data_IF_280023980182
#
_entry.id   IF_280023980182
#
_cell.length_a   1.000
_cell.length_b   1.000
_cell.length_c   1.000
_cell.angle_alpha   90.00
_cell.angle_beta   90.00
_cell.angle_gamma   90.00
#
_symmetry.space_group_name_H-M   'P 1'
#
loop_
_entity.id
_entity.type
_entity.pdbx_description
1 polymer ?
#
# COMPACT_ATOMS: atom_id res chain seq x y z
N UNK A 1 -1.60 60.20 6.32
CA UNK A 1 0.04 60.53 6.90
C UNK A 1 0.61 59.04 6.91
N UNK A 2 2.07 59.28 5.89
CA UNK A 2 2.76 57.58 6.16
C UNK A 2 4.10 58.08 7.24
N UNK A 3 3.83 56.94 8.36
CA UNK A 3 5.29 56.91 9.17
C UNK A 3 6.23 55.38 8.17
N UNK A 4 7.07 55.97 7.84
CA UNK A 4 8.31 55.23 7.20
C UNK A 4 8.68 54.91 8.79
N UNK A 5 9.54 53.66 9.07
CA UNK A 5 10.61 53.39 9.79
C UNK A 5 10.85 52.24 9.69
N UNK A 6 11.64 50.82 9.33
CA UNK A 6 13.33 50.94 8.95
C UNK A 6 13.66 49.80 9.15
N UNK A 7 14.61 49.05 7.60
CA UNK A 7 15.27 48.24 7.46
C UNK A 7 16.22 48.10 8.48
N UNK A 8 16.56 46.50 9.55
CA UNK A 8 18.00 46.32 9.98
C UNK A 8 18.26 44.76 9.21
N UNK A 9 19.18 45.04 8.52
CA UNK A 9 20.34 44.11 7.70
C UNK A 9 21.56 43.56 8.88
N UNK A 10 21.79 42.51 9.11
CA UNK A 10 22.47 42.34 9.87
C UNK A 10 23.43 40.95 9.41
N UNK A 11 24.49 41.25 9.02
CA UNK A 11 25.59 40.26 8.67
C UNK A 11 26.84 39.84 9.41
N UNK A 12 26.92 38.95 9.09
CA UNK A 12 28.71 38.68 9.70
C UNK A 12 28.36 37.52 11.02
N UNK A 13 28.83 36.32 11.00
CA UNK A 13 30.44 36.02 11.34
C UNK A 13 30.31 34.35 10.80
N UNK A 14 31.64 34.26 9.49
CA UNK A 14 32.17 32.82 9.59
C UNK A 14 32.78 32.27 10.54
N UNK A 15 33.20 31.26 11.19
CA UNK A 15 34.10 30.53 11.92
C UNK A 15 34.50 29.51 10.56
N UNK A 16 35.61 29.16 10.07
CA UNK A 16 36.06 28.16 9.42
C UNK A 16 36.99 27.28 11.06
N UNK A 17 36.85 26.37 11.29
CA UNK A 17 37.49 25.09 11.86
C UNK A 17 37.61 23.81 10.69
N UNK A 18 38.97 23.98 10.26
CA UNK A 18 39.31 22.59 9.55
C UNK A 18 40.36 22.21 11.00
N UNK A 19 39.68 21.11 10.74
CA UNK A 19 40.98 19.44 11.54
C UNK A 19 41.11 18.10 10.89
N UNK A 20 42.08 18.39 10.38
CA UNK A 20 42.53 16.72 9.94
C UNK A 20 42.95 15.75 10.87
N UNK A 21 42.42 14.53 10.94
CA UNK A 21 42.66 13.61 11.55
C UNK A 21 43.19 12.43 10.66
N UNK A 22 43.84 11.61 10.66
CA UNK A 22 44.34 10.68 9.32
C UNK A 22 43.80 9.06 10.30
N UNK A 23 43.71 8.64 9.51
CA UNK A 23 44.38 7.10 9.06
C UNK A 23 43.79 6.27 10.30
N UNK A 24 42.52 5.32 10.48
CA UNK A 24 42.60 3.69 10.80
C UNK A 24 42.09 2.74 9.73
N UNK A 25 43.10 2.35 9.27
CA UNK A 25 43.67 0.91 8.51
C UNK A 25 42.28 -0.17 9.07
N UNK A 26 41.51 -0.72 8.33
CA UNK A 26 40.66 -2.05 8.94
C UNK A 26 41.89 -3.22 8.85
N UNK A 27 42.19 -3.63 10.12
CA UNK A 27 42.90 -5.02 10.67
C UNK A 27 42.08 -6.16 9.63
N UNK A 28 42.99 -6.71 8.72
CA UNK A 28 42.70 -7.83 8.42
C UNK A 28 42.82 -9.21 9.29
N UNK A 29 41.74 -9.99 9.13
CA UNK A 29 42.06 -11.59 10.14
C UNK A 29 42.67 -12.53 9.27
N UNK A 30 43.38 -13.37 10.06
CA UNK A 30 44.59 -13.85 9.08
C UNK A 30 44.18 -15.38 8.78
N UNK A 31 44.43 -15.74 7.57
CA UNK A 31 44.22 -16.85 6.60
C UNK A 31 44.67 -18.36 7.32
N UNK A 32 43.91 -19.13 6.99
CA UNK A 32 43.95 -20.43 7.47
C UNK A 32 44.76 -21.43 6.44
N UNK A 33 46.09 -22.02 6.91
CA UNK A 33 46.66 -22.39 6.34
C UNK A 33 46.11 -23.40 5.59
N UNK A 34 46.40 -23.71 4.60
CA UNK A 34 46.55 -24.99 3.20
C UNK A 34 47.58 -26.04 3.52
N UNK A 35 47.23 -27.27 4.01
CA UNK A 35 47.58 -28.65 4.15
C UNK A 35 47.76 -28.94 2.66
N UNK A 36 48.57 -29.66 1.88
CA UNK A 36 48.67 -30.44 0.75
C UNK A 36 47.95 -31.95 1.03
N UNK A 37 46.93 -32.70 0.35
CA UNK A 37 46.85 -33.73 0.91
C UNK A 37 46.82 -34.35 -0.81
N UNK A 38 48.21 -35.61 -0.39
CA UNK A 38 48.39 -36.02 -1.78
C UNK A 38 47.42 -37.29 -2.32
N UNK A 39 46.89 -37.31 -3.69
CA UNK A 39 46.23 -38.48 -4.37
C UNK A 39 47.46 -39.55 -3.90
N UNK A 40 46.91 -40.86 -3.74
CA UNK A 40 47.31 -41.97 -4.40
C UNK A 40 46.37 -42.74 -5.33
N UNK A 41 47.74 -42.73 -6.68
CA UNK A 41 46.90 -44.09 -8.32
C UNK A 41 46.52 -45.46 -7.38
N UNK A 42 46.01 -45.83 -8.53
CA UNK A 42 45.10 -46.89 -8.10
C UNK A 42 45.78 -48.17 -8.31
N UNK A 43 45.83 -49.21 -7.87
CA UNK A 43 46.52 -50.61 -8.45
C UNK A 43 45.63 -51.95 -8.01
N UNK A 44 45.30 -53.10 -8.78
CA UNK A 44 44.00 -53.48 -8.96
C UNK A 44 44.10 -54.92 -8.47
N UNK A 45 42.84 -55.35 -7.74
CA UNK A 45 42.68 -56.27 -6.89
C UNK A 45 41.74 -57.65 -7.63
N UNK A 46 42.00 -58.66 -7.26
CA UNK A 46 41.48 -59.87 -8.21
C UNK A 46 40.70 -60.54 -7.50
N UNK A 47 39.81 -61.45 -8.46
CA UNK A 47 38.28 -61.50 -8.17
C UNK A 47 38.42 -62.64 -6.74
N UNK A 48 36.80 -62.89 -6.78
CA UNK A 48 36.56 -63.72 -6.12
C UNK A 48 35.38 -64.34 -6.29
N UNK A 49 34.79 -65.87 -5.71
CA UNK A 49 33.76 -66.85 -6.58
C UNK A 49 32.67 -65.92 -6.52
N UNK A 50 32.09 -66.26 -7.75
CA UNK A 50 30.35 -66.89 -7.69
C UNK A 50 29.14 -67.71 -6.56
N UNK A 51 28.37 -66.77 -5.61
CA UNK A 51 27.40 -67.55 -4.95
C UNK A 51 26.86 -68.64 -6.21
N UNK A 52 26.08 -69.51 -5.34
CA UNK A 52 24.81 -69.90 -5.98
C UNK A 52 23.79 -69.18 -6.89
N UNK A 53 22.77 -70.04 -7.71
CA UNK A 53 21.62 -69.29 -7.70
C UNK A 53 20.34 -69.45 -6.53
N UNK A 54 19.51 -68.71 -6.13
CA UNK A 54 18.34 -68.41 -5.52
C UNK A 54 17.34 -69.09 -6.14
N UNK A 55 16.18 -69.70 -5.82
CA UNK A 55 14.86 -69.88 -5.61
C UNK A 55 14.03 -68.86 -6.63
N UNK A 56 13.08 -69.01 -7.44
CA UNK A 56 12.44 -67.77 -8.20
C UNK A 56 11.44 -67.53 -7.35
N UNK A 57 11.27 -66.00 -7.33
CA UNK A 57 10.54 -65.64 -6.50
C UNK A 57 9.26 -64.48 -7.33
N UNK A 58 8.01 -65.72 -6.75
CA UNK A 58 6.55 -64.70 -7.61
C UNK A 58 6.99 -63.65 -7.94
N UNK A 59 6.42 -62.83 -9.07
CA UNK A 59 6.20 -61.27 -9.23
C UNK A 59 5.33 -61.10 -8.47
N UNK A 60 5.61 -59.51 -8.01
CA UNK A 60 4.83 -58.77 -7.12
C UNK A 60 3.66 -58.36 -8.13
N UNK A 61 2.50 -58.07 -7.08
CA UNK A 61 1.13 -57.54 -7.55
C UNK A 61 1.55 -55.92 -8.02
N UNK A 62 1.00 -55.78 -8.92
CA UNK A 62 1.10 -54.11 -9.76
C UNK A 62 0.69 -53.14 -8.47
N UNK A 63 1.49 -52.46 -8.16
CA UNK A 63 1.22 -51.33 -7.37
C UNK A 63 -0.04 -50.68 -7.36
N UNK A 64 -1.19 -49.93 -6.89
CA UNK A 64 -1.97 -49.18 -7.17
C UNK A 64 -1.02 -47.67 -8.11
N UNK A 65 -2.44 -47.20 -9.25
CA UNK A 65 -1.31 -46.16 -9.74
C UNK A 65 -1.88 -45.26 -8.67
N UNK A 66 -0.81 -44.12 -8.90
CA UNK A 66 -1.05 -42.87 -7.69
C UNK A 66 -2.05 -41.98 -8.12
N UNK A 67 -2.30 -41.54 -6.90
CA UNK A 67 -3.69 -40.82 -7.00
C UNK A 67 -3.20 -39.34 -7.89
N UNK A 68 -4.07 -38.88 -9.32
CA UNK A 68 -4.09 -37.85 -9.94
C UNK A 68 -4.28 -37.07 -8.77
N UNK A 69 -3.95 -35.49 -8.85
CA UNK A 69 -4.21 -34.35 -8.12
C UNK A 69 -5.86 -34.19 -8.41
N UNK A 70 -6.62 -34.55 -7.78
CA UNK A 70 -8.20 -34.05 -7.42
C UNK A 70 -7.79 -32.57 -8.02
N UNK A 71 -8.48 -32.18 -9.22
CA UNK A 71 -8.43 -30.22 -9.67
C UNK A 71 -9.20 -30.22 -8.83
N UNK A 72 -8.35 -29.30 -7.97
CA UNK A 72 -9.39 -28.16 -6.82
C UNK A 72 -10.41 -27.57 -7.31
N UNK A 73 -11.42 -27.58 -7.16
CA UNK A 73 -12.28 -26.31 -7.50
C UNK A 73 -11.98 -25.43 -6.65
N UNK A 74 -11.59 -24.09 -7.89
CA UNK A 74 -11.55 -23.04 -7.61
C UNK A 74 -12.47 -22.46 -6.39
N UNK A 75 -11.57 -21.74 -5.52
CA UNK A 75 -12.56 -21.33 -3.90
C UNK A 75 -13.11 -19.81 -4.97
N UNK A 76 -14.71 -19.48 -4.94
CA UNK A 76 -15.23 -18.28 -5.08
C UNK A 76 -14.17 -16.38 -4.76
N UNK A 77 -14.10 -15.61 -5.34
CA UNK A 77 -13.55 -14.59 -5.05
C UNK A 77 -14.96 -13.77 -5.61
N UNK A 78 -15.63 -13.95 -4.81
CA UNK A 78 -17.01 -12.66 -5.78
C UNK A 78 -17.04 -10.84 -5.52
N UNK A 79 -16.04 -10.58 -4.78
CA UNK A 79 -15.87 -9.21 -4.35
C UNK A 79 -14.53 -9.09 -5.31
N UNK A 80 -13.47 -9.73 -5.22
CA UNK A 80 -12.42 -9.42 -6.21
C UNK A 80 -13.35 -9.34 -7.90
N UNK A 81 -14.33 -10.78 -7.84
CA UNK A 81 -14.70 -10.84 -9.24
C UNK A 81 -15.60 -9.56 -9.06
N UNK A 82 -16.37 -8.93 -8.48
CA UNK A 82 -17.38 -7.87 -8.71
C UNK A 82 -16.28 -5.98 -9.05
N UNK A 83 -15.11 -6.48 -8.12
CA UNK A 83 -14.01 -5.27 -8.61
C UNK A 83 -13.39 -5.44 -10.15
N UNK A 84 -13.22 -6.87 -10.36
CA UNK A 84 -12.97 -6.97 -12.30
C UNK A 84 -13.84 -6.68 -13.14
N UNK A 85 -15.38 -6.77 -12.88
CA UNK A 85 -16.59 -6.03 -13.62
C UNK A 85 -16.66 -4.46 -13.79
N UNK A 86 -16.78 -4.11 -12.61
CA UNK A 86 -16.04 -2.27 -12.35
C UNK A 86 -15.29 -2.01 -12.95
N UNK A 87 -13.85 -2.59 -13.20
CA UNK A 87 -12.90 -2.19 -13.83
C UNK A 87 -13.46 -1.79 -15.31
N UNK A 88 -13.69 -3.08 -15.78
CA UNK A 88 -14.08 -3.08 -17.62
C UNK A 88 -15.19 -1.93 -17.86
N UNK A 89 -16.02 -1.92 -16.63
CA UNK A 89 -16.64 -0.63 -17.31
C UNK A 89 -16.24 0.66 -17.33
N UNK A 90 -15.22 0.91 -16.35
CA UNK A 90 -14.33 2.39 -16.43
C UNK A 90 -13.69 2.90 -17.95
N UNK A 91 -13.38 3.78 -18.14
CA UNK A 91 -13.58 4.88 -19.79
C UNK A 91 -11.83 4.20 -19.64
N UNK A 92 -10.96 3.84 -20.45
CA UNK A 92 -10.13 4.40 -20.97
C UNK A 92 -9.07 4.90 -21.44
N UNK A 93 -8.86 5.94 -21.00
CA UNK A 93 -8.39 7.17 -21.69
C UNK A 93 -6.84 7.69 -21.16
N UNK A 94 -6.43 8.70 -21.94
CA UNK A 94 -4.78 9.19 -21.45
C UNK A 94 -4.75 10.22 -20.35
N UNK A 95 -3.83 10.70 -19.34
CA UNK A 95 -3.95 11.70 -19.37
C UNK A 95 -4.27 12.88 -19.24
N UNK A 96 -5.35 13.50 -18.55
CA UNK A 96 -6.33 14.92 -19.43
C UNK A 96 -4.24 16.18 -18.57
N UNK A 97 -4.79 17.71 -19.58
CA UNK A 97 -3.37 18.20 -18.57
C UNK A 97 -4.33 18.31 -17.18
N UNK A 98 -2.57 18.77 -16.53
CA UNK A 98 -2.91 19.28 -15.17
C UNK A 98 -3.18 20.57 -14.65
N UNK A 99 -3.08 21.25 -15.91
CA UNK A 99 -3.60 22.87 -15.68
C UNK A 99 -4.48 23.30 -14.79
N UNK A 100 -4.60 24.25 -14.60
CA UNK A 100 -5.65 24.44 -13.71
C UNK A 100 -5.94 23.99 -11.91
N UNK A 101 -5.51 22.86 -11.98
CA UNK A 101 -4.94 21.95 -10.94
C UNK A 101 -5.06 22.74 -9.83
N UNK A 102 -5.56 23.28 -8.45
CA UNK A 102 -5.09 23.54 -7.27
C UNK A 102 -5.42 22.32 -5.98
N UNK A 103 -5.32 21.99 -5.18
CA UNK A 103 -6.43 21.73 -4.41
C UNK A 103 -7.11 22.09 -3.65
N UNK A 104 -7.22 23.70 -3.84
CA UNK A 104 -8.95 24.20 -3.07
C UNK A 104 -9.80 23.56 -3.95
N UNK A 105 -9.43 23.23 -5.25
CA UNK A 105 -10.57 22.82 -6.41
C UNK A 105 -11.27 21.64 -5.43
N UNK A 106 -11.04 21.40 -4.99
CA UNK A 106 -11.85 20.15 -3.83
C UNK A 106 -12.26 20.67 -2.67
N UNK A 107 -12.62 21.70 -2.48
CA UNK A 107 -13.33 21.98 -1.41
C UNK A 107 -12.61 22.42 -0.21
N UNK A 108 -13.08 22.36 1.14
CA UNK A 108 -12.59 22.72 2.15
C UNK A 108 -11.83 20.97 3.29
N UNK A 109 -10.47 21.27 3.08
CA UNK A 109 -9.51 20.50 3.33
C UNK A 109 -10.07 19.79 4.97
N UNK A 110 -10.60 18.39 5.00
CA UNK A 110 -11.45 17.28 6.33
C UNK A 110 -12.89 18.36 6.70
N UNK A 111 -13.41 18.34 5.61
CA UNK A 111 -14.81 19.21 6.21
C UNK A 111 -15.67 18.07 6.60
N UNK A 112 -16.24 18.76 7.48
CA UNK A 112 -17.79 17.99 7.99
C UNK A 112 -19.11 18.45 7.08
N UNK A 113 -18.50 19.05 6.56
CA UNK A 113 -20.11 19.72 5.40
C UNK A 113 -19.99 19.52 4.09
N UNK A 114 -20.16 17.74 4.22
CA UNK A 114 -20.04 17.11 2.74
C UNK A 114 -21.41 16.23 2.93
N UNK A 115 -21.87 15.30 1.91
CA UNK A 115 -22.93 14.10 2.59
C UNK A 115 -22.20 12.69 2.24
N UNK A 116 -21.35 12.37 2.46
CA UNK A 116 -19.94 11.52 2.10
C UNK A 116 -20.83 10.71 3.48
N UNK A 117 -19.98 9.60 4.05
CA UNK A 117 -20.42 9.02 4.68
C UNK A 117 -19.34 9.72 6.08
N UNK A 118 -20.05 9.87 7.65
CA UNK A 118 -19.45 10.34 8.50
C UNK A 118 -19.42 11.94 8.32
N UNK A 119 -20.41 12.94 7.43
CA UNK A 119 -20.80 13.80 6.99
C UNK A 119 -21.90 14.29 8.06
N UNK A 120 -21.85 15.62 8.64
CA UNK A 120 -22.76 15.85 9.18
C UNK A 120 -22.73 15.94 10.62
N UNK A 121 -22.06 14.91 11.06
CA UNK A 121 -21.78 13.85 12.69
C UNK A 121 -21.41 15.39 13.47
N UNK A 122 -20.33 16.18 13.40
CA UNK A 122 -19.49 17.22 14.34
C UNK A 122 -18.21 17.17 14.29
N UNK A 123 -17.93 15.88 13.93
CA UNK A 123 -16.38 15.76 13.67
C UNK A 123 -15.69 16.05 12.23
N UNK A 124 -14.37 16.34 11.95
CA UNK A 124 -13.50 16.50 10.93
C UNK A 124 -13.55 15.23 10.52
N UNK A 125 -13.33 15.00 9.48
CA UNK A 125 -13.55 14.21 8.41
C UNK A 125 -12.00 13.47 8.50
N UNK A 126 -10.94 14.64 8.63
CA UNK A 126 -9.73 13.60 9.50
C UNK A 126 -9.67 12.65 10.68
N UNK A 127 -10.20 13.49 11.69
CA UNK A 127 -10.72 12.80 12.96
C UNK A 127 -11.72 11.26 12.53
N UNK A 128 -12.41 11.62 12.01
CA UNK A 128 -13.53 10.03 11.26
C UNK A 128 -13.08 9.53 11.03
N UNK A 129 -11.81 9.54 9.92
CA UNK A 129 -10.97 8.35 9.16
C UNK A 129 -10.07 8.03 10.49
N UNK A 130 -9.62 8.55 10.77
CA UNK A 130 -8.81 7.94 12.46
C UNK A 130 -9.44 7.15 13.61
N UNK A 131 -10.70 8.06 13.33
CA UNK A 131 -11.55 6.85 14.47
C UNK A 131 -12.43 5.41 13.76
N UNK A 132 -11.91 5.88 12.59
CA UNK A 132 -12.34 4.35 11.96
C UNK A 132 -11.51 3.47 11.95
N UNK A 133 -10.18 3.87 11.79
CA UNK A 133 -8.42 2.94 11.13
C UNK A 133 -7.34 2.87 12.26
N UNK A 134 -7.84 3.62 13.55
CA UNK A 134 -7.22 3.75 14.59
C UNK A 134 -8.26 2.43 16.02
N UNK A 135 -7.12 1.55 16.09
CA UNK A 135 -7.24 0.36 17.19
C UNK A 135 -6.90 1.50 18.37
N UNK A 136 -7.28 1.20 20.07
CA UNK A 136 -7.11 1.46 21.15
C UNK A 136 -7.00 2.75 21.23
N UNK A 137 -8.06 3.46 20.75
CA UNK A 137 -8.20 5.05 20.23
C UNK A 137 -8.33 5.95 22.03
N UNK A 138 -7.75 7.19 22.04
CA UNK A 138 -8.05 7.95 22.93
C UNK A 138 -8.59 9.33 22.51
N UNK A 139 -9.92 9.31 22.84
CA UNK A 139 -10.71 10.85 22.40
C UNK A 139 -10.18 12.05 23.77
N UNK A 140 -10.14 13.19 22.89
CA UNK A 140 -10.08 14.31 24.02
C UNK A 140 -11.53 14.23 24.58
N UNK A 141 -11.40 14.47 25.65
CA UNK A 141 -12.78 15.00 26.82
C UNK A 141 -13.61 15.87 26.35
N UNK A 142 -15.05 15.45 26.45
CA UNK A 142 -15.80 16.76 25.80
C UNK A 142 -16.18 17.17 24.27
N UNK A 143 -15.40 16.24 23.59
CA UNK A 143 -15.33 16.40 22.02
C UNK A 143 -16.42 15.21 21.57
N UNK A 144 -17.21 14.78 22.03
CA UNK A 144 -18.26 13.62 21.76
C UNK A 144 -17.70 12.28 20.68
N UNK A 145 -16.28 11.98 21.76
CA UNK A 145 -15.68 11.26 20.66
C UNK A 145 -15.36 11.45 19.33
N UNK A 146 -15.43 13.05 18.60
CA UNK A 146 -14.60 13.05 17.47
C UNK A 146 -12.80 13.53 17.79
N UNK A 147 -12.84 14.05 18.57
CA UNK A 147 -11.16 14.31 18.48
C UNK A 147 -10.22 13.46 19.15
N UNK A 148 -9.41 12.73 18.09
CA UNK A 148 -8.50 11.73 18.60
C UNK A 148 -7.27 12.06 18.68
N UNK A 149 -6.94 11.73 20.25
CA UNK A 149 -5.77 11.62 20.68
C UNK A 149 -4.41 11.26 19.86
N UNK A 150 -5.01 9.74 20.52
CA UNK A 150 -4.21 8.61 20.16
C UNK A 150 -4.81 7.36 20.02
N UNK A 151 -3.99 6.08 18.82
CA UNK A 151 -4.12 5.34 19.15
C UNK A 151 -2.82 4.42 18.37
N UNK A 152 -3.58 2.89 17.82
CA UNK A 152 -2.50 2.14 17.18
C UNK A 152 -2.61 2.24 15.54
N UNK A 153 -2.32 2.34 14.50
CA UNK A 153 -2.44 2.06 13.16
C UNK A 153 -2.19 0.98 12.82
N UNK A 154 -2.65 -0.67 12.71
CA UNK A 154 -2.20 -1.26 11.59
C UNK A 154 -2.04 -0.98 10.44
N UNK A 155 -1.09 -0.54 9.68
CA UNK A 155 -0.87 0.42 8.78
C UNK A 155 -1.04 -0.61 7.26
N UNK A 156 -1.75 -0.58 6.93
CA UNK A 156 -2.47 -1.17 5.25
C UNK A 156 -1.43 -1.17 4.43
N UNK A 157 -0.17 0.03 4.21
CA UNK A 157 0.49 0.49 3.23
C UNK A 157 1.82 -0.49 3.48
N UNK A 158 2.52 0.01 4.70
CA UNK A 158 3.16 -0.80 5.13
C UNK A 158 3.64 -2.36 6.07
N UNK A 159 2.23 -2.38 6.44
CA UNK A 159 1.99 -3.77 7.33
C UNK A 159 2.65 -3.43 8.28
N UNK A 160 3.05 -2.31 9.25
CA UNK A 160 3.39 -1.91 10.39
C UNK A 160 2.28 -1.57 11.47
N UNK A 161 2.61 -2.12 12.90
CA UNK A 161 2.12 -1.15 13.40
C UNK A 161 2.58 -0.11 13.95
N UNK A 162 2.01 1.48 13.69
CA UNK A 162 2.10 2.43 14.05
C UNK A 162 1.36 3.70 15.26
N UNK A 163 2.27 3.52 16.29
CA UNK A 163 1.60 4.17 17.43
C UNK A 163 0.92 6.02 17.32
N UNK A 164 0.03 6.11 16.70
CA UNK A 164 -0.15 7.55 16.58
C UNK A 164 -0.62 8.21 18.19
N UNK A 165 0.19 9.66 18.27
CA UNK A 165 -0.16 10.32 19.28
C UNK A 165 -0.31 11.63 18.53
N UNK A 166 -1.46 12.71 18.78
CA UNK A 166 -1.41 13.86 18.33
C UNK A 166 -0.23 14.49 18.84
N UNK A 167 0.21 15.65 17.50
CA UNK A 167 1.22 15.94 18.29
C UNK A 167 2.41 16.01 17.29
N UNK A 168 3.59 16.82 16.84
CA UNK A 168 4.13 17.08 15.69
C UNK A 168 4.82 15.99 15.31
N UNK A 169 5.62 15.19 16.77
CA UNK A 169 6.05 13.73 16.32
C UNK A 169 5.14 12.96 15.55
N UNK A 170 4.28 13.15 15.82
CA UNK A 170 3.58 11.30 15.55
C UNK A 170 2.21 12.15 14.47
N UNK A 171 2.06 12.92 14.12
CA UNK A 171 0.95 13.41 13.80
C UNK A 171 1.35 13.66 11.98
N UNK A 172 2.53 13.32 11.93
CA UNK A 172 3.19 13.22 10.30
C UNK A 172 3.25 12.37 10.00
N UNK A 173 3.73 11.33 10.96
CA UNK A 173 3.88 9.56 10.72
C UNK A 173 2.64 8.97 10.57
N UNK A 174 1.56 9.44 10.90
CA UNK A 174 0.17 9.05 10.37
C UNK A 174 -0.83 10.28 9.38
N UNK A 175 -0.67 9.88 8.39
CA UNK A 175 -1.20 10.88 7.45
C UNK A 175 -2.51 10.13 6.54
N UNK A 176 -4.21 11.27 6.47
CA UNK A 176 -4.92 10.48 5.88
C UNK A 176 -4.29 10.80 4.30
N UNK A 177 -4.32 9.63 3.32
CA UNK A 177 -4.10 9.42 2.25
C UNK A 177 -5.01 9.50 1.56
N UNK A 178 -5.47 9.95 0.09
CA UNK A 178 -6.19 10.02 -0.80
C UNK A 178 -5.80 8.90 -2.00
N UNK A 179 -6.74 7.66 -1.32
CA UNK A 179 -5.98 6.27 -2.06
C UNK A 179 -6.10 6.45 -4.13
N UNK A 180 -7.00 7.04 -4.44
CA UNK A 180 -6.61 8.21 -5.82
C UNK A 180 -6.52 9.36 -5.39
N UNK A 181 -5.49 9.76 -5.71
CA UNK A 181 -4.55 11.32 -4.96
C UNK A 181 -5.17 12.31 -6.10
N UNK A 182 -5.75 13.21 -4.98
CA UNK A 182 -6.38 14.38 -5.48
C UNK A 182 -5.88 14.88 -7.35
N UNK A 183 -4.70 15.39 -7.10
CA UNK A 183 -4.12 15.50 -8.88
C UNK A 183 -4.18 14.58 -9.47
N UNK A 184 -4.13 13.33 -9.17
CA UNK A 184 -4.39 12.08 -10.08
C UNK A 184 -5.97 12.15 -10.95
N UNK A 185 -6.44 12.34 -9.66
CA UNK A 185 -8.34 12.35 -10.13
C UNK A 185 -8.55 13.53 -11.23
N UNK A 186 -8.13 14.72 -10.76
CA UNK A 186 -7.85 15.81 -11.70
C UNK A 186 -7.53 15.41 -13.76
N UNK A 187 -6.98 14.72 -13.45
CA UNK A 187 -6.21 14.75 -14.59
C UNK A 187 -6.92 13.53 -15.02
N UNK A 188 -8.12 12.74 -14.35
CA UNK A 188 -8.60 11.46 -15.16
C UNK A 188 -9.88 11.79 -14.78
N UNK A 189 -10.56 13.27 -14.75
CA UNK A 189 -12.13 12.96 -14.68
C UNK A 189 -12.32 13.89 -13.53
N UNK A 190 -11.76 14.30 -12.46
CA UNK A 190 -12.41 15.41 -11.58
C UNK A 190 -12.67 16.80 -12.10
N UNK A 191 -11.95 17.17 -13.29
CA UNK A 191 -12.15 18.21 -13.86
C UNK A 191 -13.45 18.28 -14.36
N UNK A 192 -14.40 17.77 -14.70
CA UNK A 192 -15.53 17.54 -14.95
C UNK A 192 -16.54 17.37 -13.47
N UNK A 193 -16.24 17.21 -13.02
CA UNK A 193 -17.43 17.14 -11.21
C UNK A 193 -17.76 18.73 -11.35
N UNK A 194 -18.71 18.75 -10.50
CA UNK A 194 -19.23 19.85 -9.83
C UNK A 194 -17.49 20.52 -8.67
N UNK A 195 -17.53 21.46 -7.85
CA UNK A 195 -17.15 21.94 -6.57
C UNK A 195 -17.56 20.66 -5.91
N UNK A 196 -18.82 20.96 -5.78
CA UNK A 196 -19.29 19.91 -4.37
C UNK A 196 -18.77 18.53 -4.75
N UNK A 197 -19.30 17.63 -5.63
CA UNK A 197 -19.03 16.51 -5.72
C UNK A 197 -17.33 16.25 -6.02
N UNK A 198 -16.47 17.40 -6.14
CA UNK A 198 -14.74 17.80 -5.71
C UNK A 198 -14.57 17.74 -4.44
N UNK A 199 -15.23 18.53 -3.83
CA UNK A 199 -15.63 17.92 -2.01
C UNK A 199 -16.02 16.72 -1.60
N UNK A 200 -16.93 16.13 -1.75
CA UNK A 200 -17.49 14.92 -1.64
C UNK A 200 -15.83 14.02 -2.03
N UNK A 201 -15.49 13.74 -3.08
CA UNK A 201 -14.51 12.73 -3.53
C UNK A 201 -13.19 13.09 -2.28
N UNK A 202 -13.43 14.68 -2.32
CA UNK A 202 -11.84 14.68 -1.11
C UNK A 202 -12.43 13.75 0.27
N UNK A 203 -13.31 14.14 0.80
CA UNK A 203 -13.77 14.15 2.13
C UNK A 203 -14.83 12.46 2.33
N UNK A 204 -14.80 11.68 0.86
CA UNK A 204 -15.08 10.29 1.13
C UNK A 204 -14.74 9.63 1.59
N UNK A 205 -14.81 8.59 2.92
CA UNK A 205 -14.05 7.50 3.47
C UNK A 205 -13.63 6.24 2.83
N UNK A 206 -14.31 5.71 1.48
CA UNK A 206 -14.02 5.39 0.45
C UNK A 206 -12.43 5.36 -0.08
N UNK A 207 -12.77 6.90 -0.53
CA UNK A 207 -11.27 6.96 -1.26
C UNK A 207 -10.22 7.82 -0.20
N UNK A 208 -10.68 7.44 1.26
CA UNK A 208 -9.83 8.04 2.79
C UNK A 208 -9.16 6.90 3.34
N UNK A 209 -7.28 7.26 3.94
CA UNK A 209 -7.20 6.06 4.58
C UNK A 209 -6.10 6.72 5.52
N UNK A 210 -6.49 6.03 6.84
CA UNK A 210 -4.90 6.40 7.68
C UNK A 210 -3.68 5.42 7.44
N UNK A 211 -2.72 6.33 6.71
CA UNK A 211 -1.29 5.41 6.44
C UNK A 211 -0.41 5.81 7.15
N UNK A 212 0.84 5.07 7.23
CA UNK A 212 2.26 5.61 6.92
C UNK A 212 2.73 7.12 6.31
N UNK A 213 3.46 7.54 6.75
CA UNK A 213 3.27 9.26 6.20
C UNK A 213 4.87 9.11 5.03
N UNK A 214 5.59 8.34 5.22
CA UNK A 214 6.94 8.78 3.95
C UNK A 214 5.85 7.35 3.40
N UNK A 215 5.01 6.53 3.61
CA UNK A 215 5.07 5.59 2.08
C UNK A 215 3.89 6.51 1.36
N UNK A 216 3.20 6.73 2.00
CA UNK A 216 2.09 8.38 1.32
C UNK A 216 3.24 9.26 0.58
N UNK A 217 3.92 9.70 1.02
CA UNK A 217 5.27 10.54 0.70
C UNK A 217 5.83 10.26 -0.51
N UNK A 218 6.03 8.84 -0.76
CA UNK A 218 6.74 8.35 -1.80
C UNK A 218 5.74 7.86 -3.09
N UNK A 219 4.23 7.67 -2.49
CA UNK A 219 3.36 7.46 -3.57
C UNK A 219 2.92 8.51 -4.14
N UNK A 220 2.99 9.59 -3.63
CA UNK A 220 2.55 11.03 -3.90
C UNK A 220 1.21 10.86 -4.88
N UNK A 221 1.03 11.77 -6.15
CA UNK A 221 -0.04 11.45 -7.16
C UNK A 221 0.51 10.38 -8.10
N UNK A 222 0.98 9.29 -7.70
CA UNK A 222 0.86 7.94 -8.15
C UNK A 222 -0.72 7.18 -8.61
N UNK A 223 -0.51 6.39 -9.70
CA UNK A 223 -1.90 5.41 -9.82
C UNK A 223 -0.94 3.94 -9.33
N UNK A 224 -1.89 3.25 -9.71
CA UNK A 224 -1.55 1.91 -9.69
C UNK A 224 -0.50 0.95 -10.65
N UNK A 225 -0.08 1.90 -11.88
CA UNK A 225 0.84 1.30 -12.53
C UNK A 225 2.31 2.45 -12.08
N UNK A 226 2.50 3.47 -11.40
CA UNK A 226 3.37 3.85 -10.76
C UNK A 226 3.76 3.62 -9.34
N UNK A 227 2.42 3.26 -8.74
CA UNK A 227 2.88 2.81 -6.70
C UNK A 227 2.14 1.63 -6.50
N UNK A 228 2.65 1.16 -5.53
CA UNK A 228 2.13 -0.32 -5.27
C UNK A 228 2.66 0.02 -3.63
N UNK A 229 1.15 -0.44 -2.77
CA UNK A 229 1.86 -0.45 -1.15
C UNK A 229 2.96 -1.61 -1.29
N UNK A 230 4.06 -1.48 -0.63
CA UNK A 230 5.02 -2.75 -0.07
C UNK A 230 4.39 -3.71 0.55
N UNK A 231 3.25 -3.56 1.23
CA UNK A 231 2.23 -5.08 2.15
C UNK A 231 1.61 -5.45 0.98
N UNK A 232 2.10 -6.49 0.43
CA UNK A 232 1.91 -7.59 -0.25
C UNK A 232 0.30 -7.50 -0.06
N UNK A 233 0.19 -7.89 1.22
CA UNK A 233 -1.57 -8.25 1.70
C UNK A 233 -2.70 -7.54 1.64
N UNK A 234 -2.06 -6.42 1.19
CA UNK A 234 -3.18 -5.24 1.10
C UNK A 234 -3.89 -4.87 -0.46
N UNK A 235 -2.82 -5.17 -1.53
CA UNK A 235 -2.87 -4.94 -2.81
C UNK A 235 -3.72 -5.09 -3.23
N UNK A 236 -4.95 -6.52 -3.15
CA UNK A 236 -5.36 -6.52 -3.90
C UNK A 236 -6.96 -5.96 -3.12
N UNK A 237 -6.98 -5.14 -2.21
CA UNK A 237 -8.47 -4.26 -1.35
C UNK A 237 -7.72 -3.21 -1.91
N UNK A 238 -6.13 -2.50 -2.09
CA UNK A 238 -6.07 -1.19 -2.76
C UNK A 238 -6.36 -0.97 -4.16
N UNK A 239 -6.20 -1.75 -5.27
CA UNK A 239 -6.82 -1.64 -6.45
C UNK A 239 -8.08 -2.12 -6.33
N UNK A 240 -9.13 -2.58 -5.99
CA UNK A 240 -10.07 -2.61 -5.65
C UNK A 240 -10.70 -1.00 -4.93
N UNK A 241 -10.38 -1.06 -3.92
CA UNK A 241 -10.74 0.48 -3.88
C UNK A 241 -10.64 1.79 -4.40
N UNK A 242 -9.51 1.84 -5.42
CA UNK A 242 -9.12 2.47 -6.28
C UNK A 242 -10.10 2.48 -8.02
N UNK A 243 -10.75 1.24 -8.14
CA UNK A 243 -12.03 0.77 -8.99
C UNK A 243 -13.31 1.20 -8.26
N UNK A 244 -13.50 0.93 -7.68
CA UNK A 244 -14.34 1.62 -6.58
C UNK A 244 -15.20 3.16 -6.67
N UNK A 245 -13.53 3.85 -5.91
CA UNK A 245 -14.01 4.84 -5.85
C UNK A 245 -13.85 5.97 -7.72
N UNK A 246 -13.18 5.46 -8.76
CA UNK A 246 -13.26 5.77 -9.83
C UNK A 246 -14.34 5.55 -10.49
N UNK A 247 -15.10 4.26 -10.14
CA UNK A 247 -16.76 4.12 -10.63
C UNK A 247 -17.60 4.90 -9.89
N UNK A 248 -17.59 4.89 -8.63
CA UNK A 248 -18.55 6.35 -7.97
C UNK A 248 -18.28 7.55 -8.62
N UNK A 249 -16.92 7.88 -8.96
CA UNK A 249 -17.45 9.86 -9.32
C UNK A 249 -16.75 9.66 -10.65
N UNK A 250 -17.17 8.38 -11.46
CA UNK A 250 -17.12 8.54 -12.96
C UNK A 250 -15.81 9.13 -13.76
N UNK A 251 -14.70 8.32 -13.13
CA UNK A 251 -13.41 8.86 -13.30
C UNK A 251 -12.77 7.65 -14.42
N UNK A 252 -11.84 7.91 -15.01
CA UNK A 252 -10.96 6.98 -15.99
C UNK A 252 -9.76 6.55 -14.88
N UNK A 253 -9.65 5.73 -16.22
CA UNK A 253 -8.13 4.55 -16.40
C UNK A 253 -7.20 4.99 -17.17
N UNK A 254 -6.03 5.04 -17.10
CA UNK A 254 -5.24 4.87 -18.38
C UNK A 254 -4.93 3.42 -18.78
N UNK A 255 -4.16 3.37 -20.11
CA UNK A 255 -4.38 1.44 -20.33
C UNK A 255 -3.32 1.03 -19.19
N UNK A 256 -2.33 1.68 -19.14
CA UNK A 256 -1.39 1.28 -18.15
C UNK A 256 -1.48 1.14 -16.60
N UNK A 257 -2.51 1.97 -16.31
CA UNK A 257 -2.95 1.67 -14.71
C UNK A 257 -4.77 0.51 -14.79
N UNK A 258 -4.74 -0.03 -15.79
CA UNK A 258 -6.00 -0.31 -15.98
C UNK A 258 -5.35 -1.83 -16.17
N UNK A 259 -4.63 -2.00 -17.40
CA UNK A 259 -3.50 -3.16 -16.63
C UNK A 259 -2.85 -3.39 -15.93
N UNK A 260 -2.09 -2.96 -15.11
CA UNK A 260 -1.49 -2.94 -13.17
C UNK A 260 -2.89 -2.92 -12.11
N UNK A 261 -3.95 -2.49 -12.38
CA UNK A 261 -4.92 -2.51 -11.63
C UNK A 261 -5.49 -4.49 -11.89
N UNK A 262 -5.98 -5.08 -13.36
CA UNK A 262 -6.23 -6.31 -13.63
C UNK A 262 -4.97 -7.33 -13.32
N UNK A 263 -3.71 -6.93 -13.23
CA UNK A 263 -3.06 -7.72 -12.78
C UNK A 263 -3.23 -7.93 -11.42
N UNK A 264 -3.20 -7.17 -10.43
CA UNK A 264 -3.45 -7.74 -8.95
C UNK A 264 -4.46 -7.68 -8.46
N UNK A 265 -5.57 -7.21 -9.38
CA UNK A 265 -6.96 -8.10 -9.26
C UNK A 265 -6.87 -9.71 -9.11
N UNK A 266 -6.41 -9.87 -10.26
CA UNK A 266 -5.95 -11.35 -10.77
C UNK A 266 -4.59 -12.39 -9.74
N UNK A 267 -4.44 -11.37 -8.67
CA UNK A 267 -3.92 -12.50 -7.92
C UNK A 267 -4.52 -12.52 -6.34
N UNK A 268 -5.79 -12.04 -6.50
CA UNK A 268 -6.57 -12.08 -5.10
C UNK A 268 -6.53 -13.28 -4.77
N UNK A 269 -6.21 -13.53 -3.21
CA UNK A 269 -6.84 -14.45 -2.58
C UNK A 269 -7.87 -15.07 -2.16
N UNK A 270 -8.49 -16.25 -1.25
CA UNK A 270 -9.73 -16.22 -0.67
C UNK A 270 -9.34 -15.34 0.78
N UNK A 271 -8.45 -15.01 1.47
CA UNK A 271 -7.75 -14.30 2.25
C UNK A 271 -8.23 -12.81 1.73
N UNK A 272 -7.98 -12.45 0.81
CA UNK A 272 -7.98 -10.88 0.46
C UNK A 272 -10.19 -10.37 0.38
N UNK A 273 -10.32 -11.37 0.37
CA UNK A 273 -12.30 -11.11 0.26
C UNK A 273 -12.91 -10.66 1.99
N UNK A 274 -12.51 -11.12 2.97
CA UNK A 274 -12.94 -10.46 4.21
C UNK A 274 -12.38 -8.85 4.29
N UNK A 275 -11.03 -8.66 4.22
CA UNK A 275 -10.51 -7.18 3.09
C UNK A 275 -11.13 -6.26 2.82
N UNK A 276 -11.74 -7.24 1.82
CA UNK A 276 -12.50 -6.63 0.93
C UNK A 276 -14.21 -6.28 1.30
N UNK A 277 -14.79 -7.34 1.92
CA UNK A 277 -15.94 -7.11 2.35
C UNK A 277 -16.03 -5.72 3.70
N UNK A 278 -14.87 -5.30 3.91
CA UNK A 278 -14.61 -4.18 4.61
C UNK A 278 -14.41 -3.04 4.08
N UNK A 279 -14.23 -2.88 2.29
CA UNK A 279 -14.33 -2.19 1.95
C UNK A 279 -16.07 -1.88 1.11
N UNK A 280 -16.70 -2.53 1.03
CA UNK A 280 -18.02 -3.31 0.78
C UNK A 280 -19.45 -2.51 2.16
N UNK A 281 -19.09 -2.62 3.04
CA UNK A 281 -19.19 -1.87 3.91
C UNK A 281 -20.05 -0.09 3.85
N UNK A 282 -19.23 0.41 2.77
CA UNK A 282 -19.57 1.59 2.46
C UNK A 282 -20.79 1.45 1.33
N UNK A 283 -22.29 2.33 1.72
CA UNK A 283 -22.94 1.92 0.74
C UNK A 283 -23.00 2.25 -0.48
N UNK A 284 -23.59 1.93 -1.63
CA UNK A 284 -23.78 2.48 -2.77
C UNK A 284 -24.58 3.50 -2.82
N UNK A 285 -23.80 4.85 -3.32
CA UNK A 285 -25.08 5.56 -3.36
C UNK A 285 -26.33 5.39 -4.13
N UNK A 286 -27.67 6.22 -3.44
CA UNK A 286 -28.87 6.05 -4.57
C UNK A 286 -28.11 6.85 -5.51
N UNK A 287 -28.98 6.35 -6.74
CA UNK A 287 -28.60 6.66 -8.17
C UNK A 287 -29.80 7.59 -8.37
#
# INVERSE_FOLDING_TARGET
>A
MPRHTTSAATTLAGLLIGTMVAGCSPSAMPQGGQVPSLSPSPTPSIGQPSAPPSPPTLPPAPAPAPDQPSEATPIPLPLADAARGALEELPIKGRAPKTGYEREQFGQRWSDDVVAEFGHNGCDTRNDILGRDLINKEYKPNTRDCVVLAGQLSDPYTGTLIEFRRGQRTSSAVQIDHVVALSDAWQKGAQQLTPEQRQEFANDPLNLLAVDGPANQQKRDGDAATWIPPNSAFRCQYVARQVSVKKKYSLWVTPAERDAIARWLNTCTPEDEAGLENLQLAPTPPI
#
